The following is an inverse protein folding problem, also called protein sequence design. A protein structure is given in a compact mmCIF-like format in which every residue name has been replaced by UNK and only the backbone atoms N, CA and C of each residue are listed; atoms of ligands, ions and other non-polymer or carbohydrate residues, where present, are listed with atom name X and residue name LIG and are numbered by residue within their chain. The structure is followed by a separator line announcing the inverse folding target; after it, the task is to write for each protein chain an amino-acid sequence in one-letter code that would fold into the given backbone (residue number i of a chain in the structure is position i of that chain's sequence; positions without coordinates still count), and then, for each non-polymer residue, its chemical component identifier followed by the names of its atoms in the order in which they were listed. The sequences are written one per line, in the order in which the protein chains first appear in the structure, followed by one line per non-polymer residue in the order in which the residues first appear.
data_IF_059902176059
#
_entry.id   IF_059902176059
#
_cell.length_a   1.000
_cell.length_b   1.000
_cell.length_c   1.000
_cell.angle_alpha   90.00
_cell.angle_beta   90.00
_cell.angle_gamma   90.00
#
_symmetry.space_group_name_H-M   'P 1'
#
loop_
_entity.id
_entity.type
_entity.pdbx_description
1 polymer ?
#
# COMPACT_ATOMS: atom_id res chain seq x y z
N UNK A 1 29.01 -30.83 62.41
CA UNK A 1 28.88 -31.89 60.92
C UNK A 1 27.11 -31.95 60.81
N UNK A 2 27.40 -31.00 59.86
CA UNK A 2 25.96 -31.43 58.85
C UNK A 2 25.59 -33.21 58.38
N UNK A 3 24.97 -33.81 59.09
CA UNK A 3 25.06 -34.97 58.40
C UNK A 3 24.54 -35.57 56.96
N UNK A 4 25.18 -36.58 56.25
CA UNK A 4 24.98 -37.17 55.30
C UNK A 4 23.36 -37.17 54.92
N UNK A 5 23.15 -37.64 55.50
CA UNK A 5 21.25 -37.96 55.59
C UNK A 5 20.64 -36.55 55.26
N UNK A 6 20.75 -35.15 55.82
CA UNK A 6 20.48 -34.30 55.76
C UNK A 6 20.43 -33.59 54.42
N UNK A 7 21.38 -33.65 53.81
CA UNK A 7 22.05 -33.15 52.55
C UNK A 7 21.20 -33.60 51.52
N UNK A 8 20.69 -35.34 51.66
CA UNK A 8 20.39 -36.17 50.56
C UNK A 8 19.30 -35.96 50.51
N UNK A 9 18.18 -36.00 51.86
CA UNK A 9 16.65 -35.26 51.67
C UNK A 9 16.71 -33.55 51.50
N UNK A 10 17.42 -32.80 51.21
CA UNK A 10 17.20 -31.59 50.54
C UNK A 10 17.65 -31.52 48.89
N UNK A 11 18.05 -32.54 48.33
CA UNK A 11 18.94 -32.76 46.94
C UNK A 11 17.53 -33.02 46.01
N UNK A 12 16.67 -34.08 46.85
CA UNK A 12 15.51 -34.56 45.78
C UNK A 12 14.63 -33.95 45.94
N UNK A 13 14.39 -32.50 46.46
CA UNK A 13 12.74 -31.70 46.38
C UNK A 13 13.78 -30.71 45.37
N UNK A 14 15.04 -30.75 45.20
CA UNK A 14 15.44 -29.52 44.21
C UNK A 14 16.05 -29.59 43.02
N UNK A 15 15.99 -31.17 43.02
CA UNK A 15 16.16 -32.25 41.52
C UNK A 15 14.57 -31.82 40.76
N UNK A 16 13.99 -32.12 41.80
CA UNK A 16 11.93 -32.16 41.31
C UNK A 16 11.50 -30.78 41.08
N UNK A 17 12.60 -29.50 41.67
CA UNK A 17 11.98 -28.37 41.31
C UNK A 17 12.85 -27.87 40.09
N UNK A 18 14.09 -28.37 39.64
CA UNK A 18 14.76 -28.53 38.31
C UNK A 18 14.23 -28.98 36.88
N UNK A 19 13.53 -30.00 37.27
CA UNK A 19 13.01 -30.82 36.14
C UNK A 19 11.63 -30.01 36.00
N UNK A 20 11.16 -29.57 36.91
CA UNK A 20 9.69 -28.60 36.41
C UNK A 20 10.10 -27.48 35.60
N UNK A 21 11.41 -26.62 36.40
CA UNK A 21 11.71 -25.30 35.66
C UNK A 21 12.29 -25.83 34.21
N UNK A 22 12.97 -26.99 34.10
CA UNK A 22 13.15 -27.00 32.36
C UNK A 22 12.39 -27.63 31.68
N UNK A 23 11.16 -27.89 31.90
CA UNK A 23 10.02 -28.55 31.07
C UNK A 23 9.15 -27.19 30.79
N UNK A 24 9.09 -26.14 32.13
CA UNK A 24 8.54 -24.55 31.91
C UNK A 24 9.29 -24.01 30.95
N UNK A 25 10.59 -23.95 31.20
CA UNK A 25 11.28 -23.70 30.25
C UNK A 25 11.67 -24.19 29.04
N UNK A 26 11.34 -24.83 28.69
CA UNK A 26 11.33 -25.50 26.79
C UNK A 26 9.83 -25.10 26.54
N UNK A 27 8.71 -25.52 27.36
CA UNK A 27 7.33 -25.16 26.74
C UNK A 27 7.11 -23.52 26.56
N UNK A 28 7.88 -22.46 27.67
CA UNK A 28 8.14 -20.78 27.26
C UNK A 28 9.08 -21.02 25.67
N UNK A 29 9.78 -21.73 25.68
CA UNK A 29 10.68 -21.60 24.38
C UNK A 29 10.11 -21.98 23.14
N UNK A 30 8.67 -22.80 23.28
CA UNK A 30 8.23 -22.77 22.09
C UNK A 30 7.29 -21.91 22.02
N UNK A 31 6.97 -21.96 22.99
CA UNK A 31 5.55 -20.36 22.53
C UNK A 31 6.54 -18.78 22.33
N UNK A 32 7.43 -18.89 22.68
CA UNK A 32 8.32 -17.78 22.36
C UNK A 32 8.42 -18.31 20.24
N UNK A 33 9.09 -18.75 19.73
CA UNK A 33 9.34 -19.54 18.12
C UNK A 33 7.83 -19.04 17.62
N UNK A 34 6.81 -20.27 18.12
CA UNK A 34 5.15 -19.31 17.80
C UNK A 34 5.35 -17.45 17.40
N UNK A 35 5.65 -17.05 18.56
CA UNK A 35 5.33 -15.80 18.41
C UNK A 35 6.37 -14.49 17.76
N UNK A 36 7.51 -15.27 17.17
CA UNK A 36 8.58 -14.80 16.56
C UNK A 36 7.94 -15.29 15.31
N UNK A 37 7.53 -16.14 14.79
CA UNK A 37 6.81 -16.65 13.56
C UNK A 37 5.66 -16.10 12.90
N UNK A 38 4.61 -15.87 14.05
CA UNK A 38 3.15 -15.08 13.79
C UNK A 38 4.04 -13.77 13.51
N UNK A 39 4.71 -13.00 14.25
CA UNK A 39 5.38 -11.20 13.96
C UNK A 39 5.89 -11.74 12.51
N UNK A 40 6.80 -12.30 12.08
CA UNK A 40 7.41 -12.69 10.98
C UNK A 40 6.35 -12.50 9.79
N UNK A 41 5.10 -13.38 9.93
CA UNK A 41 3.96 -13.07 8.73
C UNK A 41 3.23 -12.06 9.20
N UNK A 42 3.11 -11.14 10.26
CA UNK A 42 2.58 -9.83 10.40
C UNK A 42 3.31 -8.92 9.54
N UNK A 43 4.59 -8.92 9.94
CA UNK A 43 5.46 -7.64 9.07
C UNK A 43 5.89 -7.97 7.53
N UNK A 44 5.09 -9.52 6.98
CA UNK A 44 5.36 -9.51 5.98
C UNK A 44 4.06 -8.98 5.15
N UNK A 45 3.03 -9.33 5.72
CA UNK A 45 1.56 -8.79 5.42
C UNK A 45 1.72 -7.36 5.54
N UNK A 46 2.09 -6.63 6.10
CA UNK A 46 2.19 -4.92 6.26
C UNK A 46 2.77 -4.85 5.21
N UNK A 47 4.27 -4.88 5.15
CA UNK A 47 5.18 -4.53 4.00
C UNK A 47 4.13 -4.73 2.33
N UNK A 48 3.58 -5.92 2.26
CA UNK A 48 2.94 -6.13 1.38
C UNK A 48 2.13 -4.86 1.03
N UNK A 49 0.80 -4.58 2.21
CA UNK A 49 -0.06 -3.80 2.07
C UNK A 49 0.20 -2.54 1.59
N UNK A 50 1.61 -2.23 2.65
CA UNK A 50 2.03 -0.70 2.15
C UNK A 50 2.96 -0.77 0.67
N UNK A 51 3.05 -1.42 0.21
CA UNK A 51 3.66 -1.04 -1.27
C UNK A 51 2.40 -1.45 -2.40
N UNK A 52 1.19 -2.31 -1.98
CA UNK A 52 0.11 -1.82 -2.76
C UNK A 52 -0.68 -0.47 -2.70
N UNK A 53 -0.74 0.13 -1.31
CA UNK A 53 -1.12 1.45 -0.97
C UNK A 53 -0.50 2.37 -1.69
N UNK A 54 0.89 1.92 -1.93
CA UNK A 54 1.83 3.14 -2.97
C UNK A 54 1.34 3.30 -4.53
N UNK A 55 0.78 1.63 -4.66
CA UNK A 55 0.64 1.16 -6.19
C UNK A 55 -0.51 2.10 -6.13
N UNK A 56 -1.49 2.08 -5.44
CA UNK A 56 -2.77 2.67 -5.23
C UNK A 56 -2.73 4.51 -5.57
N UNK A 57 -2.30 5.22 -4.66
CA UNK A 57 -1.67 6.39 -4.59
C UNK A 57 -1.37 7.01 -5.53
N UNK A 58 -0.22 5.89 -6.39
CA UNK A 58 -0.17 6.10 -8.19
C UNK A 58 -0.98 6.40 -9.12
N UNK A 59 -1.89 5.28 -8.68
CA UNK A 59 -3.21 5.05 -10.21
C UNK A 59 -3.83 6.24 -9.74
N UNK A 60 -4.64 6.44 -8.26
CA UNK A 60 -5.27 7.35 -7.95
C UNK A 60 -4.53 8.62 -8.65
N UNK A 61 -3.18 9.14 -8.04
CA UNK A 61 -3.37 10.80 -8.63
C UNK A 61 -2.98 10.56 -10.57
N UNK A 62 -2.82 9.93 -10.97
CA UNK A 62 -2.97 9.79 -12.84
C UNK A 62 -4.74 10.14 -13.23
N UNK A 63 -5.57 8.78 -12.49
CA UNK A 63 -6.74 8.99 -12.44
C UNK A 63 -7.45 10.75 -12.15
N UNK A 64 -7.00 11.18 -11.19
CA UNK A 64 -7.30 12.60 -11.28
C UNK A 64 -7.07 13.58 -11.93
N UNK A 65 -5.33 13.14 -12.38
CA UNK A 65 -4.98 14.53 -13.28
C UNK A 65 -5.73 13.71 -15.11
N UNK A 66 -6.36 12.66 -15.02
CA UNK A 66 -6.32 12.32 -16.29
C UNK A 66 -8.32 13.35 -16.48
N UNK A 67 -9.05 13.06 -15.57
CA UNK A 67 -10.18 13.08 -15.03
C UNK A 67 -10.63 14.71 -15.11
N UNK A 68 -9.30 15.88 -15.07
CA UNK A 68 -9.12 17.01 -14.67
C UNK A 68 -9.01 17.86 -16.17
N UNK A 69 -8.09 16.74 -16.36
CA UNK A 69 -7.67 17.04 -18.11
C UNK A 69 -9.45 16.82 -19.09
N UNK A 70 -9.50 15.86 -18.56
CA UNK A 70 -11.08 15.60 -19.41
C UNK A 70 -12.38 16.64 -19.09
N UNK A 71 -12.44 17.18 -17.72
CA UNK A 71 -13.69 18.18 -17.72
C UNK A 71 -13.03 19.39 -18.29
N UNK A 72 -11.34 19.68 -18.52
CA UNK A 72 -11.17 21.12 -19.08
C UNK A 72 -11.67 20.75 -20.70
N UNK A 73 -11.43 19.56 -20.94
CA UNK A 73 -11.89 19.45 -22.70
C UNK A 73 -12.82 19.51 -22.61
N UNK A 74 -14.37 18.81 -21.83
CA UNK A 74 -15.69 19.06 -22.05
C UNK A 74 -16.40 20.70 -21.79
N UNK A 75 -15.36 21.37 -20.92
CA UNK A 75 -16.07 23.01 -20.31
C UNK A 75 -15.55 23.79 -21.56
N UNK A 76 -14.86 23.81 -22.13
CA UNK A 76 -13.95 24.11 -23.68
C UNK A 76 -14.99 23.78 -24.81
N UNK A 77 -15.18 22.57 -24.90
CA UNK A 77 -16.96 21.84 -25.98
C UNK A 77 -18.03 22.78 -25.75
N UNK A 78 -18.29 22.63 -24.10
CA UNK A 78 -19.64 23.33 -24.28
C UNK A 78 -19.30 24.90 -24.54
N UNK A 79 -18.67 25.75 -23.98
CA UNK A 79 -18.13 26.67 -24.82
C UNK A 79 -18.39 27.18 -26.14
N UNK A 80 -17.59 26.15 -26.87
CA UNK A 80 -17.80 26.25 -28.31
C UNK A 80 -19.11 26.05 -28.69
N UNK A 81 -20.09 25.07 -28.10
CA UNK A 81 -21.31 24.86 -28.44
C UNK A 81 -22.32 26.64 -28.34
N UNK A 82 -22.07 27.06 -27.54
CA UNK A 82 -22.27 28.07 -26.77
C UNK A 82 -22.01 29.33 -27.48
N UNK A 83 -20.97 29.75 -28.26
CA UNK A 83 -20.73 30.77 -28.87
C UNK A 83 -21.03 30.47 -30.10
N UNK A 84 -21.56 29.20 -30.54
CA UNK A 84 -22.13 28.87 -32.04
C UNK A 84 -22.97 29.27 -32.04
N UNK A 85 -24.28 28.77 -30.74
CA UNK A 85 -25.16 29.21 -30.34
C UNK A 85 -25.80 30.40 -30.44
N UNK A 86 -24.74 31.40 -29.93
CA UNK A 86 -25.07 32.86 -29.86
C UNK A 86 -24.52 33.50 -30.84
N UNK A 87 -24.06 32.79 -31.87
CA UNK A 87 -23.46 33.79 -33.23
C UNK A 87 -22.09 34.06 -33.01
N UNK A 88 -21.47 33.96 -32.13
CA UNK A 88 -19.97 34.49 -31.66
C UNK A 88 -18.96 33.46 -32.26
N UNK A 89 -18.85 33.14 -33.99
CA UNK A 89 -18.39 32.43 -34.64
C UNK A 89 -16.82 32.64 -34.64
N UNK A 90 -16.32 34.10 -34.18
CA UNK A 90 -15.03 34.26 -34.01
C UNK A 90 -14.20 33.62 -32.59
N UNK A 91 -15.07 33.77 -31.82
CA UNK A 91 -14.83 33.27 -29.94
C UNK A 91 -15.11 31.70 -30.47
N UNK A 92 -16.06 31.42 -31.29
CA UNK A 92 -15.99 29.47 -31.34
C UNK A 92 -14.57 29.11 -32.15
N UNK A 93 -14.19 30.08 -33.39
CA UNK A 93 -13.40 29.59 -34.10
C UNK A 93 -11.96 29.19 -33.13
N UNK A 94 -11.51 30.71 -31.98
CA UNK A 94 -10.48 30.34 -31.00
C UNK A 94 -10.31 29.55 -30.27
N UNK A 95 -12.04 29.12 -29.55
CA UNK A 95 -11.84 28.10 -28.67
C UNK A 95 -11.57 26.72 -29.19
N UNK A 96 -11.93 26.61 -30.89
CA UNK A 96 -11.57 25.20 -31.37
C UNK A 96 -10.32 25.15 -31.33
N UNK A 97 -9.90 26.29 -31.77
CA UNK A 97 -8.27 26.22 -31.76
C UNK A 97 -7.42 25.63 -30.76
N UNK A 98 -7.91 26.03 -29.83
CA UNK A 98 -7.35 25.86 -27.87
C UNK A 98 -7.58 24.43 -27.97
N UNK A 99 -8.93 23.71 -27.79
CA UNK A 99 -9.37 22.78 -28.13
C UNK A 99 -8.33 22.21 -28.61
N UNK A 100 -7.65 21.68 -30.41
CA UNK A 100 -7.22 21.50 -30.34
C UNK A 100 -5.74 20.79 -30.42
N UNK A 101 -4.99 22.30 -29.77
CA UNK A 101 -3.51 22.01 -29.05
C UNK A 101 -3.69 21.23 -28.03
N UNK A 102 -4.69 21.41 -27.04
CA UNK A 102 -5.15 20.69 -25.56
C UNK A 102 -5.16 19.42 -26.15
N UNK A 103 -5.66 18.63 -26.98
CA UNK A 103 -5.69 17.62 -27.65
C UNK A 103 -4.45 17.26 -28.26
N UNK A 104 -3.44 17.86 -28.88
CA UNK A 104 -2.39 18.10 -29.48
C UNK A 104 -1.18 17.51 -28.84
N UNK A 105 -1.31 18.61 -27.48
CA UNK A 105 -0.68 18.24 -26.41
C UNK A 105 0.11 16.37 -25.66
N UNK A 106 -1.42 15.87 -25.97
CA UNK A 106 -1.63 14.30 -25.58
C UNK A 106 -0.33 13.58 -26.62
N UNK A 107 -0.17 13.37 -27.24
CA UNK A 107 0.48 12.26 -28.40
C UNK A 107 1.98 12.11 -28.00
N UNK A 108 2.60 13.24 -27.46
CA UNK A 108 3.74 13.01 -27.15
C UNK A 108 4.16 12.43 -25.42
N UNK A 109 2.87 12.60 -24.62
CA UNK A 109 3.46 11.98 -23.17
C UNK A 109 2.57 10.35 -22.90
N UNK A 110 2.00 9.97 -23.92
CA UNK A 110 1.69 8.55 -23.67
C UNK A 110 2.89 7.76 -23.74
N UNK A 111 3.99 8.00 -24.85
CA UNK A 111 5.06 6.51 -24.77
C UNK A 111 5.95 6.72 -23.46
N UNK A 112 5.81 7.37 -22.52
CA UNK A 112 6.65 7.52 -21.20
C UNK A 112 6.24 6.66 -20.13
N UNK A 113 4.95 6.77 -19.29
CA UNK A 113 4.09 6.17 -18.51
C UNK A 113 2.88 5.60 -18.67
N UNK A 114 2.77 4.42 -19.84
CA UNK A 114 2.26 3.43 -19.07
C UNK A 114 1.79 2.89 -17.83
N UNK A 115 0.69 2.60 -17.30
CA UNK A 115 0.59 1.82 -15.91
C UNK A 115 0.56 0.65 -16.56
N UNK A 116 2.03 -0.15 -16.29
CA UNK A 116 2.25 -1.61 -17.03
C UNK A 116 1.31 -2.22 -16.81
N UNK A 117 0.21 -2.39 -15.89
CA UNK A 117 -0.82 -3.66 -15.42
C UNK A 117 -1.90 -3.35 -15.03
N UNK A 118 -3.01 -2.37 -16.14
CA UNK A 118 -4.20 -2.24 -16.18
C UNK A 118 -4.89 -3.98 -16.32
N UNK A 119 -5.45 -4.30 -15.56
CA UNK A 119 -5.95 -5.02 -15.37
C UNK A 119 -5.83 -6.51 -15.17
N UNK A 120 -5.57 -7.68 -14.51
CA UNK A 120 -5.86 -8.69 -14.56
C UNK A 120 -6.69 -9.26 -13.34
#
# INVERSE_FOLDING_TARGET
MVSFSSLKSRAKPMKKRLRRLKTEMEARSEEHKDIKEGQRQVKEKIEAIETECEELKRETRFIIQQSARTQVKLALMFQILKARETGELDTAANLTQLLREIVGRKTHLISSAAPSKLFK
#
